data_IF_712631137321
#
_entry.id   IF_712631137321
#
_cell.length_a   1.000
_cell.length_b   1.000
_cell.length_c   1.000
_cell.angle_alpha   90.00
_cell.angle_beta   90.00
_cell.angle_gamma   90.00
#
_symmetry.space_group_name_H-M   'P 1'
#
loop_
_entity.id
_entity.type
_entity.pdbx_description
1 polymer ?
#
# COMPACT_ATOMS: atom_id res chain seq x y z
N UNK A 1 77.45 -15.21 -42.97
CA UNK A 1 76.34 -14.37 -42.63
C UNK A 1 75.72 -14.68 -41.67
N UNK A 2 75.23 -13.55 -40.74
CA UNK A 2 74.99 -13.43 -39.45
C UNK A 2 73.51 -14.18 -38.78
N UNK A 3 73.05 -14.80 -37.86
CA UNK A 3 71.87 -15.34 -37.54
C UNK A 3 71.70 -14.29 -36.14
N UNK A 4 70.20 -14.07 -36.51
CA UNK A 4 68.86 -13.94 -35.47
C UNK A 4 67.47 -14.36 -35.27
N UNK A 5 67.83 -14.65 -33.66
CA UNK A 5 66.57 -15.17 -33.79
C UNK A 5 65.91 -14.97 -33.07
N UNK A 6 64.75 -15.68 -32.49
CA UNK A 6 62.88 -15.27 -31.62
C UNK A 6 62.72 -14.08 -31.48
N UNK A 7 61.42 -14.31 -30.77
CA UNK A 7 60.28 -15.39 -30.58
C UNK A 7 58.76 -15.42 -31.03
N UNK A 8 58.45 -16.52 -30.82
CA UNK A 8 57.19 -17.01 -30.39
C UNK A 8 55.76 -16.34 -29.43
N UNK A 9 55.25 -15.94 -30.29
CA UNK A 9 53.69 -15.30 -29.36
C UNK A 9 53.20 -16.35 -29.06
N UNK A 10 52.46 -15.80 -27.60
CA UNK A 10 51.80 -17.27 -26.98
C UNK A 10 50.13 -16.93 -27.20
N UNK A 11 49.32 -18.25 -26.91
CA UNK A 11 48.25 -18.93 -26.67
C UNK A 11 47.62 -17.62 -25.95
N UNK A 12 45.80 -17.42 -26.31
CA UNK A 12 45.02 -17.04 -25.86
C UNK A 12 43.57 -18.18 -26.06
N UNK A 13 43.58 -19.05 -24.49
CA UNK A 13 42.51 -19.54 -25.02
C UNK A 13 41.57 -19.02 -24.42
N UNK A 14 40.35 -18.16 -24.51
CA UNK A 14 39.10 -17.49 -24.40
C UNK A 14 38.21 -18.47 -24.15
N UNK A 15 38.03 -18.94 -22.40
CA UNK A 15 37.10 -19.63 -21.61
C UNK A 15 35.92 -19.14 -21.29
N UNK A 16 34.96 -19.44 -22.21
CA UNK A 16 33.72 -18.35 -21.85
C UNK A 16 32.87 -19.31 -20.87
N UNK A 17 33.28 -18.65 -19.84
CA UNK A 17 31.86 -18.82 -18.80
C UNK A 17 30.53 -18.53 -19.05
N UNK A 18 29.41 -19.34 -18.97
CA UNK A 18 28.12 -18.89 -19.28
C UNK A 18 27.62 -19.07 -18.41
N UNK A 19 27.42 -17.57 -17.19
CA UNK A 19 26.60 -17.21 -16.20
C UNK A 19 25.38 -17.58 -16.70
N UNK A 20 24.75 -18.70 -16.00
CA UNK A 20 23.38 -18.93 -15.82
C UNK A 20 22.06 -17.86 -15.10
N UNK A 21 22.13 -17.08 -15.50
CA UNK A 21 21.27 -15.69 -14.52
C UNK A 21 19.69 -16.88 -14.37
N UNK A 22 19.95 -17.48 -12.92
CA UNK A 22 18.39 -18.01 -12.84
C UNK A 22 17.90 -16.89 -12.31
N UNK A 23 16.38 -16.66 -13.14
CA UNK A 23 15.65 -14.88 -12.67
C UNK A 23 14.55 -15.75 -11.75
N UNK A 24 14.78 -15.71 -11.04
CA UNK A 24 13.94 -16.09 -9.19
C UNK A 24 12.65 -15.31 -9.84
N UNK A 25 11.80 -15.90 -10.44
CA UNK A 25 10.67 -15.16 -10.87
C UNK A 25 9.49 -15.07 -9.39
N UNK A 26 9.76 -13.92 -8.86
CA UNK A 26 8.76 -13.63 -7.12
C UNK A 26 7.06 -14.25 -7.81
N UNK A 27 7.13 -15.14 -7.84
CA UNK A 27 5.17 -15.42 -7.51
C UNK A 27 4.88 -14.21 -6.80
N UNK A 28 3.22 -14.04 -7.52
CA UNK A 28 2.71 -12.39 -7.12
C UNK A 28 2.35 -13.16 -6.11
N UNK A 29 2.66 -12.86 -4.87
CA UNK A 29 1.98 -12.73 -3.27
C UNK A 29 0.10 -13.17 -3.31
N UNK A 30 -0.47 -13.39 -4.05
CA UNK A 30 -1.68 -13.33 -3.76
C UNK A 30 -2.23 -13.91 -2.27
N UNK A 31 -3.08 -13.08 -1.30
CA UNK A 31 -3.53 -13.42 -0.42
C UNK A 31 -3.99 -15.21 0.26
N UNK A 32 -3.07 -15.69 0.18
CA UNK A 32 -3.23 -17.16 0.44
C UNK A 32 -3.96 -17.45 1.84
N UNK A 33 -5.06 -17.87 2.43
CA UNK A 33 -5.54 -18.27 3.84
C UNK A 33 -4.06 -18.82 4.26
N UNK A 34 -3.81 -18.73 5.12
CA UNK A 34 -2.23 -19.77 5.65
C UNK A 34 -2.95 -20.97 5.95
N UNK A 35 -1.58 -21.86 4.78
CA UNK A 35 -1.78 -23.51 4.77
C UNK A 35 -1.26 -23.61 6.34
N UNK A 36 -2.31 -24.18 7.07
CA UNK A 36 -2.10 -24.70 8.29
C UNK A 36 -1.61 -26.05 8.49
N UNK A 37 -1.22 -26.29 7.38
CA UNK A 37 -0.31 -27.63 7.56
C UNK A 37 1.16 -27.32 7.35
N UNK A 38 1.65 -26.42 6.93
CA UNK A 38 3.01 -25.89 6.85
C UNK A 38 3.36 -24.44 7.63
N UNK A 39 2.09 -23.81 8.49
CA UNK A 39 2.29 -22.74 9.24
C UNK A 39 3.50 -23.52 10.27
N UNK A 40 4.67 -22.15 10.22
CA UNK A 40 6.35 -22.39 10.75
C UNK A 40 6.47 -21.35 11.69
N UNK A 41 5.92 -20.02 11.36
CA UNK A 41 5.94 -18.74 12.25
C UNK A 41 4.93 -18.49 13.20
N UNK A 42 5.25 -17.76 14.41
CA UNK A 42 4.20 -17.75 15.28
C UNK A 42 3.36 -16.77 14.96
N UNK A 43 3.05 -16.15 14.01
CA UNK A 43 1.44 -15.35 13.07
C UNK A 43 0.80 -16.78 12.73
N UNK A 44 1.17 -17.56 11.99
CA UNK A 44 0.83 -18.30 11.01
C UNK A 44 0.25 -19.42 12.24
N UNK A 45 1.11 -20.09 13.28
CA UNK A 45 0.68 -20.94 14.14
C UNK A 45 -0.53 -20.15 14.94
N UNK A 46 0.07 -19.00 15.20
CA UNK A 46 -1.65 -18.36 16.09
C UNK A 46 -2.73 -18.45 15.67
N UNK A 47 -2.67 -17.26 13.85
CA UNK A 47 -3.90 -17.83 13.18
C UNK A 47 -4.56 -19.47 12.90
N UNK A 48 -3.60 -20.12 12.76
CA UNK A 48 -4.09 -21.80 12.37
C UNK A 48 -4.68 -22.33 13.89
N UNK A 49 -4.27 -21.72 15.08
CA UNK A 49 -4.60 -22.51 16.44
C UNK A 49 -5.95 -22.26 17.03
N UNK A 50 -6.23 -21.20 16.43
CA UNK A 50 -7.08 -20.14 16.53
C UNK A 50 -8.35 -20.37 15.72
N UNK A 51 -9.95 -20.77 16.31
CA UNK A 51 -10.69 -20.85 15.05
C UNK A 51 -11.12 -19.61 14.42
N UNK A 52 -11.04 -18.66 15.79
CA UNK A 52 -11.86 -17.11 15.24
C UNK A 52 -10.61 -16.50 14.22
N UNK A 53 -9.13 -16.51 14.34
CA UNK A 53 -8.60 -15.87 13.44
C UNK A 53 -8.52 -16.52 12.01
N UNK A 54 -8.42 -18.09 12.74
CA UNK A 54 -8.63 -18.96 11.06
C UNK A 54 -9.74 -18.06 10.07
N UNK A 55 -11.38 -18.35 11.01
CA UNK A 55 -12.35 -17.61 10.19
C UNK A 55 -12.40 -16.04 9.67
N UNK A 56 -11.27 -15.48 9.99
CA UNK A 56 -11.12 -13.91 9.68
C UNK A 56 -9.72 -14.39 8.68
N UNK A 57 -8.91 -14.95 8.69
CA UNK A 57 -7.90 -15.10 7.63
C UNK A 57 -9.02 -15.78 6.57
N UNK A 58 -9.95 -16.45 6.64
CA UNK A 58 -10.41 -16.89 5.19
C UNK A 58 -11.26 -16.01 4.70
N UNK A 59 -11.67 -15.01 5.35
CA UNK A 59 -12.69 -14.09 5.04
C UNK A 59 -11.86 -13.16 4.18
N UNK A 60 -10.74 -12.63 4.72
CA UNK A 60 -9.58 -11.70 4.01
C UNK A 60 -9.34 -12.36 3.11
N UNK A 61 -9.17 -13.48 2.66
CA UNK A 61 -8.94 -14.45 1.30
C UNK A 61 -10.08 -14.29 0.05
N UNK A 62 -11.23 -14.69 0.77
CA UNK A 62 -12.39 -14.52 -0.42
C UNK A 62 -12.74 -13.13 -0.70
N UNK A 63 -12.64 -12.49 0.22
CA UNK A 63 -12.79 -10.58 -0.45
C UNK A 63 -11.88 -10.28 -1.26
N UNK A 64 -10.48 -10.47 -0.73
CA UNK A 64 -9.18 -10.09 -1.70
C UNK A 64 -9.68 -10.77 -2.89
N UNK A 65 -9.98 -12.06 -3.05
CA UNK A 65 -10.15 -12.55 -4.46
C UNK A 65 -11.17 -12.45 -4.94
N UNK A 66 -11.80 -11.72 -4.43
CA UNK A 66 -13.11 -10.92 -5.09
C UNK A 66 -12.97 -9.53 -5.65
N UNK A 67 -11.66 -8.61 -4.99
CA UNK A 67 -11.88 -7.54 -5.12
C UNK A 67 -10.80 -7.58 -6.72
N UNK A 68 -9.46 -8.50 -6.87
CA UNK A 68 -8.67 -8.73 -7.21
C UNK A 68 -9.18 -9.09 -8.41
N UNK A 69 -10.16 -10.16 -8.53
CA UNK A 69 -11.32 -10.23 -10.11
C UNK A 69 -12.65 -9.01 -10.48
N UNK A 70 -12.83 -8.04 -9.73
CA UNK A 70 -13.56 -6.81 -10.36
C UNK A 70 -12.75 -5.57 -10.83
N UNK A 71 -11.23 -5.86 -10.33
CA UNK A 71 -10.65 -4.62 -10.76
C UNK A 71 -9.78 -4.80 -12.00
N UNK A 72 -9.47 -3.64 -12.99
CA UNK A 72 -8.51 -3.28 -14.11
C UNK A 72 -7.10 -3.84 -13.44
N UNK A 73 -6.19 -4.07 -14.35
CA UNK A 73 -5.06 -4.53 -13.93
C UNK A 73 -3.82 -3.98 -12.77
N UNK A 74 -4.05 -2.73 -13.19
CA UNK A 74 -3.44 -1.60 -12.94
C UNK A 74 -4.12 -1.49 -11.34
N UNK A 75 -5.07 -0.94 -11.15
CA UNK A 75 -5.73 -1.33 -9.94
C UNK A 75 -5.51 -2.72 -9.23
N UNK A 76 -5.79 -3.63 -9.96
CA UNK A 76 -5.90 -5.03 -9.45
C UNK A 76 -4.02 -5.53 -8.76
N UNK A 77 -3.41 -4.93 -9.64
CA UNK A 77 -1.65 -4.49 -9.03
C UNK A 77 -1.41 -4.05 -7.99
N UNK A 78 -2.02 -2.60 -7.78
CA UNK A 78 -2.34 -1.98 -6.52
C UNK A 78 -2.71 -2.67 -5.57
N UNK A 79 -3.57 -3.12 -5.50
CA UNK A 79 -4.13 -4.08 -4.17
C UNK A 79 -3.11 -5.31 -3.86
N UNK A 80 -2.44 -5.50 -4.82
CA UNK A 80 -1.27 -6.86 -4.58
C UNK A 80 -0.45 -6.55 -3.90
N UNK A 81 0.08 -5.27 -4.29
CA UNK A 81 1.12 -4.31 -3.45
C UNK A 81 0.66 -4.31 -1.95
N UNK A 82 -0.58 -3.39 -1.97
CA UNK A 82 -1.20 -3.16 -0.42
C UNK A 82 -1.06 -4.30 0.33
N UNK A 83 -1.59 -5.78 0.09
CA UNK A 83 -1.96 -6.62 0.28
C UNK A 83 -0.44 -7.37 0.96
N UNK A 84 0.07 -6.81 0.17
CA UNK A 84 2.02 -7.34 0.33
C UNK A 84 2.71 -6.81 1.68
N UNK A 85 1.90 -5.49 1.88
CA UNK A 85 2.32 -4.23 2.70
C UNK A 85 1.60 -4.73 4.10
N UNK A 86 0.50 -5.22 3.79
CA UNK A 86 -0.47 -6.09 5.13
C UNK A 86 0.46 -6.82 5.59
N UNK A 87 0.56 -7.74 5.37
CA UNK A 87 1.39 -9.42 5.68
C UNK A 87 2.40 -8.47 6.43
N UNK A 88 3.51 -7.96 5.54
CA UNK A 88 4.59 -7.50 6.38
C UNK A 88 4.54 -7.40 7.27
N UNK A 89 3.95 -5.93 7.75
CA UNK A 89 3.67 -5.56 9.18
C UNK A 89 2.90 -6.25 9.81
N UNK A 90 1.70 -6.98 9.44
CA UNK A 90 1.44 -8.19 10.63
C UNK A 90 2.18 -8.72 11.22
N UNK A 91 3.25 -9.09 9.96
CA UNK A 91 4.12 -10.10 10.43
C UNK A 91 5.33 -9.68 11.17
N UNK A 92 6.06 -8.30 11.03
CA UNK A 92 6.56 -7.25 11.83
C UNK A 92 6.09 -7.66 13.08
N UNK A 93 4.84 -7.22 13.06
CA UNK A 93 4.22 -6.78 14.82
C UNK A 93 4.15 -8.31 15.61
N UNK A 94 3.70 -9.12 14.89
CA UNK A 94 3.61 -10.42 15.60
C UNK A 94 4.53 -11.38 15.78
N UNK A 95 6.23 -11.08 15.32
CA UNK A 95 7.50 -11.58 15.65
C UNK A 95 7.97 -10.75 17.10
N UNK A 96 6.89 -9.50 17.61
CA UNK A 96 7.09 -8.78 19.02
C UNK A 96 6.61 -9.51 20.01
N UNK A 97 5.22 -10.49 19.80
CA UNK A 97 4.13 -10.30 20.41
C UNK A 97 4.12 -11.65 21.20
N UNK A 98 3.75 -12.50 21.87
CA UNK A 98 3.36 -14.10 22.38
C UNK A 98 2.19 -13.99 22.80
N UNK A 99 1.58 -15.37 22.83
CA UNK A 99 0.60 -15.50 24.14
C UNK A 99 -1.06 -15.10 23.37
N UNK A 100 -1.55 -14.16 24.75
CA UNK A 100 -2.74 -13.99 24.39
C UNK A 100 -2.38 -12.40 23.60
N UNK A 101 -1.24 -11.14 23.74
CA UNK A 101 -0.92 -9.94 23.36
C UNK A 101 -0.91 -10.55 21.55
N UNK A 102 -0.37 -11.15 20.96
CA UNK A 102 -0.35 -11.89 20.19
C UNK A 102 -1.61 -12.14 19.27
N UNK A 103 -2.66 -12.54 19.85
CA UNK A 103 -3.93 -13.24 19.31
C UNK A 103 -5.31 -12.13 19.15
N UNK A 104 -5.16 -10.80 20.60
CA UNK A 104 -5.03 -9.76 20.42
C UNK A 104 -5.10 -8.68 19.21
N UNK A 105 -4.26 -8.55 19.25
CA UNK A 105 -3.59 -7.67 18.00
C UNK A 105 -3.84 -8.31 16.45
N UNK A 106 -3.87 -9.78 16.29
CA UNK A 106 -4.38 -10.44 15.57
C UNK A 106 -5.79 -10.23 15.03
N UNK A 107 -6.66 -9.99 15.80
CA UNK A 107 -7.71 -10.40 16.28
C UNK A 107 -8.13 -8.94 15.40
N UNK A 108 -7.30 -7.60 15.96
CA UNK A 108 -7.55 -6.28 15.40
C UNK A 108 -7.08 -6.20 14.17
N UNK A 109 -5.93 -6.66 13.89
CA UNK A 109 -5.07 -6.34 12.50
C UNK A 109 -6.30 -6.88 11.31
N UNK A 110 -6.17 -8.23 11.91
CA UNK A 110 -7.63 -9.17 10.78
C UNK A 110 -8.99 -8.39 10.25
N UNK A 111 -9.60 -8.11 11.76
CA UNK A 111 -10.95 -7.13 11.93
C UNK A 111 -10.88 -6.24 10.67
N UNK A 112 -9.43 -5.12 10.91
CA UNK A 112 -9.63 -4.08 10.27
C UNK A 112 -9.01 -4.24 8.52
N UNK A 113 -8.55 -5.45 8.17
CA UNK A 113 -8.04 -5.57 6.82
C UNK A 113 -9.36 -6.33 6.90
N UNK A 114 -10.34 -7.43 6.90
CA UNK A 114 -11.66 -7.71 6.59
C UNK A 114 -12.68 -6.77 6.41
N UNK A 115 -12.87 -5.50 7.02
CA UNK A 115 -13.68 -4.36 6.78
C UNK A 115 -13.38 -3.54 5.84
N UNK A 116 -11.49 -3.50 5.53
CA UNK A 116 -11.42 -2.63 4.35
C UNK A 116 -11.27 -3.33 2.81
N UNK A 117 -11.28 -4.69 3.07
CA UNK A 117 -11.76 -5.84 2.00
C UNK A 117 -12.99 -5.16 1.64
N UNK A 118 -14.05 -5.62 2.49
CA UNK A 118 -15.23 -5.61 2.47
C UNK A 118 -15.91 -4.12 2.04
N UNK A 119 -15.58 -3.31 2.02
CA UNK A 119 -15.63 -1.76 1.74
C UNK A 119 -15.12 -1.37 0.40
N UNK A 120 -14.53 -2.26 -0.02
CA UNK A 120 -13.95 -1.61 -1.44
C UNK A 120 -15.19 -1.59 -2.76
N UNK A 121 -15.15 -0.22 -2.94
CA UNK A 121 -16.08 -0.32 -4.66
C UNK A 121 -14.95 -0.41 -6.15
N UNK A 122 -15.74 -0.52 -6.70
CA UNK A 122 -14.95 -0.36 -8.08
C UNK A 122 -16.29 0.07 -8.97
N UNK A 123 -16.47 1.71 -9.04
CA UNK A 123 -17.75 1.99 -9.23
C UNK A 123 -16.54 2.59 -10.86
N UNK A 124 -17.28 2.40 -11.79
CA UNK A 124 -16.79 3.24 -13.38
C UNK A 124 -16.75 4.55 -12.86
N UNK A 125 -17.45 5.16 -12.48
CA UNK A 125 -17.30 6.95 -12.36
C UNK A 125 -15.71 7.26 -11.68
N UNK A 126 -15.01 7.45 -13.07
CA UNK A 126 -13.33 8.08 -12.15
C UNK A 126 -14.00 9.85 -11.96
N UNK A 127 -14.10 9.60 -10.17
CA UNK A 127 -14.24 11.02 -9.58
C UNK A 127 -13.17 10.97 -8.62
N UNK A 128 -12.26 12.35 -8.31
CA UNK A 128 -11.87 12.21 -7.11
C UNK A 128 -12.44 12.59 -6.14
N UNK A 129 -13.86 12.51 -5.76
CA UNK A 129 -14.92 12.56 -4.63
C UNK A 129 -15.41 11.68 -4.22
N UNK A 130 -15.33 11.14 -3.36
CA UNK A 130 -15.62 9.93 -2.66
C UNK A 130 -14.43 9.74 -1.42
N UNK A 131 -14.65 8.16 -1.19
CA UNK A 131 -13.70 7.78 0.16
C UNK A 131 -13.03 6.83 -0.28
N UNK A 132 -11.59 7.12 0.02
CA UNK A 132 -10.24 6.42 -0.54
C UNK A 132 -9.62 5.50 0.97
N UNK A 133 -9.17 4.13 0.50
CA UNK A 133 -8.86 3.66 1.82
C UNK A 133 -7.36 3.16 1.08
N UNK A 134 -6.15 2.72 1.91
CA UNK A 134 -5.25 2.24 1.87
C UNK A 134 -4.96 1.15 3.45
N UNK A 135 -4.31 0.62 3.53
CA UNK A 135 -3.40 0.00 4.43
C UNK A 135 -3.33 0.83 5.21
N UNK A 136 -3.11 2.24 5.48
CA UNK A 136 -1.93 3.35 6.11
C UNK A 136 -3.32 4.11 6.82
N UNK A 137 -4.29 4.13 6.02
CA UNK A 137 -5.49 5.35 6.34
C UNK A 137 -6.45 5.53 5.48
N UNK A 138 -7.00 7.01 5.24
CA UNK A 138 -8.41 7.35 4.60
C UNK A 138 -8.42 8.59 3.85
N UNK A 139 -8.60 9.02 2.81
CA UNK A 139 -8.80 10.05 2.45
C UNK A 139 -10.23 10.51 1.68
N UNK A 140 -11.17 11.33 2.79
CA UNK A 140 -12.73 11.85 2.19
C UNK A 140 -12.07 13.08 1.31
N UNK A 141 -12.82 13.03 -0.04
CA UNK A 141 -12.66 14.13 -0.90
C UNK A 141 -14.38 14.39 -0.93
N UNK A 142 -14.93 15.48 -0.83
CA UNK A 142 -15.81 16.34 -0.80
C UNK A 142 -16.08 17.58 -1.82
N UNK A 143 -16.99 17.68 -2.57
CA UNK A 143 -17.43 18.67 -3.09
C UNK A 143 -18.99 19.49 -2.68
N UNK A 144 -18.71 20.88 -2.76
CA UNK A 144 -19.41 21.92 -2.08
C UNK A 144 -20.43 22.24 -3.28
N UNK A 145 -22.15 22.73 -2.82
CA UNK A 145 -22.37 23.10 -4.57
C UNK A 145 -22.22 24.48 -5.33
N UNK A 146 -20.78 25.03 -4.42
CA UNK A 146 -20.19 26.09 -4.98
C UNK A 146 -19.25 25.46 -6.15
N UNK A 147 -18.69 24.36 -6.30
CA UNK A 147 -18.17 23.41 -7.13
C UNK A 147 -16.83 23.47 -6.12
N UNK A 148 -16.33 24.15 -4.96
CA UNK A 148 -15.07 23.95 -4.58
C UNK A 148 -15.43 22.83 -3.78
N UNK A 149 -13.92 22.10 -4.26
CA UNK A 149 -13.56 20.47 -3.17
C UNK A 149 -12.74 20.95 -1.46
N UNK A 150 -13.29 20.04 -0.96
CA UNK A 150 -12.19 19.65 0.69
C UNK A 150 -12.22 18.31 0.71
N UNK A 151 -10.88 18.26 1.51
CA UNK A 151 -10.24 17.23 1.83
C UNK A 151 -10.18 16.80 3.10
N UNK A 152 -10.38 15.85 3.88
CA UNK A 152 -10.15 15.11 4.86
C UNK A 152 -9.24 14.07 5.06
N UNK A 153 -7.93 13.94 5.69
CA UNK A 153 -6.89 12.69 5.45
C UNK A 153 -6.03 12.12 6.85
N UNK A 154 -6.47 11.04 6.96
CA UNK A 154 -5.85 10.55 7.94
C UNK A 154 -5.03 9.06 7.90
N UNK A 155 -3.88 9.06 8.41
CA UNK A 155 -3.03 7.82 8.24
C UNK A 155 -2.01 7.52 9.02
N UNK A 156 -1.55 6.62 9.54
CA UNK A 156 -0.90 5.85 10.42
C UNK A 156 0.36 4.92 10.13
N UNK A 157 1.84 4.62 10.68
CA UNK A 157 2.25 3.42 10.55
C UNK A 157 1.48 2.01 10.71
N UNK A 158 1.13 1.18 10.01
CA UNK A 158 0.25 0.03 10.18
C UNK A 158 0.88 -1.08 11.20
N UNK A 159 2.41 -0.51 11.18
CA UNK A 159 3.33 -1.83 12.82
C UNK A 159 3.04 -0.35 13.93
N UNK A 160 2.50 0.36 14.11
CA UNK A 160 2.14 0.97 15.27
C UNK A 160 3.39 1.95 15.93
N UNK A 161 4.37 1.98 15.28
CA UNK A 161 5.69 2.65 15.81
C UNK A 161 6.29 3.91 15.32
N UNK A 162 5.63 4.36 14.41
CA UNK A 162 6.12 5.61 13.66
C UNK A 162 6.20 6.79 13.71
N UNK A 163 4.68 6.88 13.04
CA UNK A 163 4.50 8.17 12.06
C UNK A 163 2.49 8.40 12.55
N UNK A 164 2.13 9.11 12.20
CA UNK A 164 0.59 9.38 11.91
C UNK A 164 0.59 10.73 11.26
N UNK A 165 -0.64 11.03 10.42
CA UNK A 165 -0.48 12.22 9.63
C UNK A 165 -2.05 12.26 9.88
N UNK A 166 -2.84 13.20 9.68
CA UNK A 166 -3.61 14.36 10.05
C UNK A 166 -3.78 15.76 9.19
N UNK A 167 -4.91 16.06 8.14
CA UNK A 167 -4.77 16.80 7.44
C UNK A 167 -6.31 17.27 6.90
N UNK A 168 -6.90 18.25 7.20
CA UNK A 168 -7.53 18.78 6.05
C UNK A 168 -7.57 20.34 5.25
N UNK A 169 -8.23 19.96 3.90
CA UNK A 169 -7.94 21.51 2.96
C UNK A 169 -9.12 21.49 2.29
N UNK A 170 -8.47 22.76 1.19
CA UNK A 170 -9.61 22.81 0.36
C UNK A 170 -8.74 22.76 -0.90
N UNK A 171 -9.35 22.46 -2.38
CA UNK A 171 -8.77 22.44 -3.39
C UNK A 171 -9.72 22.79 -4.39
N UNK A 172 -8.62 22.77 -5.86
CA UNK A 172 -9.61 23.00 -6.98
C UNK A 172 -9.50 21.63 -7.63
N UNK A 173 -10.14 21.70 -8.98
CA UNK A 173 -10.15 20.65 -9.87
C UNK A 173 -9.49 20.90 -11.09
N UNK A 174 -7.93 20.49 -12.09
CA UNK A 174 -7.23 20.19 -12.58
C UNK A 174 -8.06 19.68 -13.69
N UNK A 175 -8.93 18.70 -13.55
CA UNK A 175 -9.30 17.82 -14.60
C UNK A 175 -10.84 17.12 -14.15
N UNK A 176 -11.65 16.53 -15.18
CA UNK A 176 -12.45 15.54 -14.61
C UNK A 176 -11.94 14.50 -13.65
N UNK A 177 -11.04 13.90 -13.84
CA UNK A 177 -10.25 12.68 -12.73
C UNK A 177 -9.11 13.26 -11.66
N UNK A 178 -8.64 14.67 -11.53
CA UNK A 178 -7.56 15.45 -11.50
C UNK A 178 -7.93 16.31 -10.27
N UNK A 179 -7.30 16.87 -9.31
CA UNK A 179 -7.75 17.39 -7.88
C UNK A 179 -6.47 18.05 -7.53
N UNK A 180 -6.38 19.43 -7.38
CA UNK A 180 -5.54 19.61 -6.04
C UNK A 180 -5.54 20.45 -4.92
N UNK A 181 -5.09 19.92 -3.62
CA UNK A 181 -5.39 20.19 -2.88
C UNK A 181 -4.08 21.24 -2.19
N UNK A 182 -4.51 22.38 -1.18
CA UNK A 182 -3.30 23.19 -0.69
C UNK A 182 -3.89 23.74 0.62
N UNK A 183 -2.93 24.34 1.14
CA UNK A 183 -3.32 24.56 2.85
C UNK A 183 -4.17 26.23 2.53
N UNK A 184 -5.04 25.95 3.40
CA UNK A 184 -6.29 26.92 3.49
C UNK A 184 -5.66 27.91 4.04
N UNK A 185 -4.63 28.01 4.75
CA UNK A 185 -4.01 29.27 5.85
C UNK A 185 -3.02 30.22 4.84
N UNK A 186 -2.83 29.48 3.19
CA UNK A 186 -2.28 30.30 2.33
C UNK A 186 -0.56 30.53 2.66
N UNK A 187 -0.35 29.67 3.83
CA UNK A 187 1.26 29.86 4.15
C UNK A 187 1.81 28.70 3.72
N UNK A 188 1.30 27.55 3.00
CA UNK A 188 2.29 26.12 2.91
C UNK A 188 2.70 25.61 1.94
N UNK A 189 4.28 25.60 1.98
CA UNK A 189 5.16 25.16 1.23
C UNK A 189 4.30 23.45 0.92
N UNK A 190 3.19 23.14 0.81
CA UNK A 190 3.01 21.79 0.24
C UNK A 190 1.75 21.78 -0.40
N UNK A 191 1.59 20.91 -1.25
CA UNK A 191 0.50 20.55 -2.01
C UNK A 191 0.18 18.90 -2.13
N UNK A 192 -1.22 18.48 -2.22
CA UNK A 192 -1.76 17.04 -2.19
C UNK A 192 -2.20 17.35 -3.50
N UNK A 193 -1.38 16.57 -4.53
CA UNK A 193 -2.32 16.59 -5.95
C UNK A 193 -2.84 14.85 -5.87
N UNK A 194 -3.84 15.13 -6.36
CA UNK A 194 -4.63 13.47 -6.51
C UNK A 194 -5.29 13.32 -7.86
N UNK A 195 -4.99 11.81 -7.98
CA UNK A 195 -5.55 11.49 -9.41
C UNK A 195 -6.25 10.37 -9.12
N UNK A 196 -7.65 10.73 -9.63
CA UNK A 196 -8.70 9.24 -9.85
C UNK A 196 -8.07 7.90 -11.15
N UNK A 197 -7.62 6.93 -11.09
CA UNK A 197 -7.92 5.83 -11.88
C UNK A 197 -8.14 4.75 -11.55
N UNK A 198 -9.53 4.20 -12.76
CA UNK A 198 -9.67 3.16 -12.35
C UNK A 198 -11.10 3.41 -11.19
N UNK A 199 -10.42 2.22 -10.18
CA UNK A 199 -11.05 2.03 -8.80
C UNK A 199 -10.16 2.63 -8.08
N UNK A 200 -8.83 3.73 -8.33
CA UNK A 200 -8.02 3.71 -7.35
C UNK A 200 -7.69 5.61 -7.74
N UNK A 201 -7.61 5.85 -6.14
CA UNK A 201 -6.65 7.24 -6.27
C UNK A 201 -5.55 7.61 -5.90
N UNK A 202 -4.69 8.10 -6.86
CA UNK A 202 -3.05 8.16 -7.20
C UNK A 202 -2.79 9.11 -6.24
N UNK A 203 -2.15 9.63 -4.96
CA UNK A 203 -2.26 10.62 -4.54
C UNK A 203 -0.17 10.95 -4.28
N UNK A 204 -0.34 12.00 -4.57
CA UNK A 204 1.43 12.63 -4.43
C UNK A 204 1.24 14.20 -3.95
N UNK A 205 1.76 13.68 -2.81
CA UNK A 205 2.62 15.21 -2.03
C UNK A 205 3.70 15.84 -2.53
N UNK A 206 3.52 17.00 -2.81
CA UNK A 206 4.51 17.68 -2.84
C UNK A 206 4.89 19.15 -1.74
N UNK A 207 6.45 18.96 -1.64
CA UNK A 207 6.53 20.16 -0.60
C UNK A 207 7.87 20.80 -1.78
N UNK A 208 7.07 22.36 -1.60
CA UNK A 208 7.10 23.27 -1.94
C UNK A 208 8.17 23.94 -1.35
N UNK A 209 9.13 25.36 -1.62
CA UNK A 209 10.23 25.92 -1.40
C UNK A 209 11.03 25.58 -0.36
N UNK A 210 11.40 24.52 -0.22
CA UNK A 210 12.62 23.69 0.32
C UNK A 210 12.46 23.66 1.65
N UNK A 211 11.21 22.94 1.96
CA UNK A 211 10.56 22.37 3.55
C UNK A 211 11.12 21.08 3.43
N UNK A 212 11.88 20.44 4.48
CA UNK A 212 11.91 19.07 4.40
C UNK A 212 11.33 18.00 4.86
N UNK A 213 9.62 18.45 4.90
CA UNK A 213 8.74 17.49 5.48
C UNK A 213 7.75 18.73 5.34
N UNK A 214 6.54 17.46 5.20
CA UNK A 214 5.04 17.92 5.10
C UNK A 214 4.62 18.74 6.84
N UNK A 215 3.94 19.41 7.19
CA UNK A 215 3.90 19.56 9.13
C UNK A 215 2.67 18.71 8.93
N UNK A 216 2.14 17.98 8.55
CA UNK A 216 1.01 17.17 9.41
C UNK A 216 1.29 16.14 9.11
N UNK A 217 2.41 15.10 8.78
CA UNK A 217 2.79 13.97 9.25
C UNK A 217 4.24 14.21 10.32
N UNK A 218 3.40 13.35 10.83
CA UNK A 218 5.24 13.04 11.83
C UNK A 218 6.27 12.21 11.69
N UNK A 219 7.34 12.02 12.13
CA UNK A 219 8.41 11.21 12.16
C UNK A 219 8.70 10.57 10.41
N UNK A 220 8.48 11.62 9.67
CA UNK A 220 8.49 10.86 8.09
C UNK A 220 7.40 10.19 7.36
N UNK A 221 6.62 10.19 7.93
CA UNK A 221 5.08 9.49 7.58
C UNK A 221 4.66 10.25 6.41
N UNK A 222 3.95 9.80 5.83
CA UNK A 222 3.71 10.43 4.56
C UNK A 222 1.95 9.89 3.63
N UNK A 223 0.90 10.58 3.32
CA UNK A 223 -0.17 10.44 2.63
C UNK A 223 0.14 10.00 1.11
N UNK A 224 1.30 9.43 0.61
CA UNK A 224 1.62 9.56 -0.68
C UNK A 224 1.33 8.32 -0.71
N UNK A 225 0.39 7.78 -1.91
CA UNK A 225 0.41 6.04 -2.29
C UNK A 225 -0.90 6.14 -3.35
N UNK A 226 -1.28 4.57 -3.46
CA UNK A 226 -2.56 4.42 -4.01
C UNK A 226 -3.56 4.22 -2.87
N UNK A 227 -4.61 4.73 -3.03
CA UNK A 227 -5.77 4.52 -2.23
C UNK A 227 -6.83 3.87 -2.73
N UNK A 228 -7.64 2.86 -2.47
CA UNK A 228 -8.74 2.83 -3.60
C UNK A 228 -10.71 3.02 -2.54
N UNK A 229 -10.84 3.10 -3.48
CA UNK A 229 -12.40 3.50 -3.54
C UNK A 229 -13.22 2.84 -2.47
N UNK A 230 -13.96 2.94 -1.47
CA UNK A 230 -14.16 2.58 -0.34
C UNK A 230 -16.38 3.03 -0.50
N UNK A 231 -17.08 2.01 -1.03
CA UNK A 231 -18.55 2.17 -1.07
C UNK A 231 -19.43 2.85 -0.12
N UNK A 232 -19.09 2.52 1.08
CA UNK A 232 -19.88 2.12 2.47
C UNK A 232 -20.36 3.98 3.47
N UNK A 233 -19.71 5.05 3.25
CA UNK A 233 -20.24 6.44 4.62
C UNK A 233 -19.58 5.73 5.88
N UNK A 234 -18.99 6.37 7.08
CA UNK A 234 -18.65 5.95 7.92
C UNK A 234 -20.03 5.92 8.60
N UNK A 235 -20.10 4.59 9.71
CA UNK A 235 -20.65 5.08 10.39
C UNK A 235 -21.19 5.94 11.76
N UNK A 236 -22.10 6.93 11.35
CA UNK A 236 -21.93 8.18 12.40
C UNK A 236 -22.02 7.65 13.65
N UNK A 237 -21.76 6.93 14.31
CA UNK A 237 -21.65 6.43 15.29
C UNK A 237 -20.28 5.82 16.02
N UNK A 238 -19.89 5.74 15.57
CA UNK A 238 -18.21 5.56 15.80
C UNK A 238 -16.92 6.31 15.85
#
# INVERSE_FOLDING_TARGET
MTALRFPSSASTAVLLLGAALAASVAQPAAAESADCRRASGPVETAICSTPALAALDAKIAERYGTAIRGYDAASAEALRRDQRAFLAARNAVGARLTGADLIEELTDQLTRREAFLTDLGNDPLVSVVGRWRNLNGEIVVNQWATGVLTFTATAADPRGDGWSCEVDGSGDWIDEDEARFDDISGAAAWSLNVKAQGATLVVKETIENGADAVPYCGAGGTLSGTYFQAVRLPDPSR
#
